data_IF_076810404689
#
_entry.id   IF_076810404689
#
_cell.length_a   1.000
_cell.length_b   1.000
_cell.length_c   1.000
_cell.angle_alpha   90.00
_cell.angle_beta   90.00
_cell.angle_gamma   90.00
#
_symmetry.space_group_name_H-M   'P 1'
#
loop_
_entity.id
_entity.type
_entity.pdbx_description
1 polymer ?
#
# COMPACT_ATOMS: atom_id res chain seq x y z
N UNK A 1 0.47 -13.23 -29.45
CA UNK A 1 1.15 -13.31 -27.91
C UNK A 1 1.34 -11.79 -27.37
N UNK A 2 0.72 -12.27 -26.23
CA UNK A 2 0.65 -11.17 -25.17
C UNK A 2 0.36 -9.95 -25.56
N UNK A 3 -1.04 -9.59 -25.48
CA UNK A 3 -1.85 -8.00 -25.90
C UNK A 3 -0.70 -7.17 -24.75
N UNK A 4 -0.14 -5.90 -24.56
CA UNK A 4 0.65 -4.77 -24.40
C UNK A 4 -0.46 -3.63 -23.66
N UNK A 5 -1.46 -3.90 -22.89
CA UNK A 5 -2.39 -3.00 -22.25
C UNK A 5 -1.62 -1.87 -21.80
N UNK A 6 -1.94 -0.44 -22.34
CA UNK A 6 -1.35 0.45 -22.19
C UNK A 6 -2.78 1.03 -20.83
N UNK A 7 -2.77 1.46 -19.82
CA UNK A 7 -3.40 2.17 -18.62
C UNK A 7 -2.97 3.38 -19.11
N UNK A 8 -3.82 4.76 -19.47
CA UNK A 8 -3.85 5.37 -19.43
C UNK A 8 -4.09 6.28 -18.29
N UNK A 9 -2.71 6.60 -17.27
CA UNK A 9 -3.53 6.95 -16.33
C UNK A 9 -4.30 8.37 -16.19
N UNK A 10 -5.22 8.37 -15.61
CA UNK A 10 -6.25 9.44 -16.05
C UNK A 10 -5.55 9.92 -14.15
N UNK A 11 -5.10 10.84 -13.80
CA UNK A 11 -4.12 11.95 -12.67
C UNK A 11 -5.95 12.37 -12.33
N UNK A 12 -6.43 12.09 -11.98
CA UNK A 12 -7.75 12.57 -10.72
C UNK A 12 -7.36 12.64 -9.30
N UNK A 13 -7.18 14.15 -9.21
CA UNK A 13 -6.50 14.77 -8.13
C UNK A 13 -7.67 14.54 -6.87
N UNK A 14 -7.75 13.71 -6.42
CA UNK A 14 -8.66 13.44 -5.41
C UNK A 14 -8.22 14.07 -4.69
N UNK A 15 -8.33 15.33 -4.04
CA UNK A 15 -8.87 15.89 -2.91
C UNK A 15 -8.88 14.78 -1.55
N UNK A 16 -8.19 14.58 -0.93
CA UNK A 16 -8.17 13.34 0.63
C UNK A 16 -9.41 13.95 1.45
N UNK A 17 -10.62 13.81 1.03
CA UNK A 17 -11.85 13.94 2.12
C UNK A 17 -11.28 13.87 3.19
N UNK A 18 -11.21 14.00 4.07
CA UNK A 18 -11.08 14.56 6.04
C UNK A 18 -11.44 13.65 6.27
N UNK A 19 -10.87 12.14 6.08
CA UNK A 19 -11.27 10.99 6.78
C UNK A 19 -11.44 11.34 8.15
N UNK A 20 -12.71 10.91 8.89
CA UNK A 20 -12.93 10.56 9.72
C UNK A 20 -11.87 10.09 10.60
N UNK A 21 -11.92 10.78 12.29
CA UNK A 21 -10.65 10.61 12.88
C UNK A 21 -10.93 9.54 13.78
N UNK A 22 -12.44 9.07 14.12
CA UNK A 22 -12.61 7.72 13.97
C UNK A 22 -12.92 6.56 13.28
N UNK A 23 -12.40 7.00 12.29
CA UNK A 23 -12.82 5.57 11.27
C UNK A 23 -11.33 4.71 11.42
N UNK A 24 -11.74 3.66 11.25
CA UNK A 24 -10.32 2.32 11.38
C UNK A 24 -9.43 2.75 10.04
N UNK A 25 -7.86 2.74 10.24
CA UNK A 25 -7.26 3.07 9.20
C UNK A 25 -7.09 1.85 8.29
N UNK A 26 -7.29 2.09 7.18
CA UNK A 26 -7.82 0.97 5.83
C UNK A 26 -6.60 0.51 5.68
N UNK A 27 -7.16 -1.50 5.58
CA UNK A 27 -6.33 -2.23 5.24
C UNK A 27 -5.17 -2.25 4.43
N UNK A 28 -3.78 -2.67 4.54
CA UNK A 28 -2.59 -2.50 3.66
C UNK A 28 -2.11 -3.39 2.50
N UNK A 29 -2.11 -3.43 1.82
CA UNK A 29 -1.65 -4.69 0.57
C UNK A 29 -0.46 -5.34 0.69
N UNK A 30 -0.69 -6.31 0.30
CA UNK A 30 0.99 -6.92 0.40
C UNK A 30 2.10 -5.80 -0.48
N UNK A 31 1.80 -5.16 -1.60
CA UNK A 31 2.45 -4.26 -1.73
C UNK A 31 2.78 -3.06 -0.78
N UNK A 32 1.81 -2.50 -0.39
CA UNK A 32 2.33 -1.57 0.83
C UNK A 32 2.96 -1.64 2.02
N UNK A 33 2.80 -3.40 2.39
CA UNK A 33 3.75 -3.57 3.32
C UNK A 33 5.28 -4.13 2.36
N UNK A 34 5.30 -4.47 1.97
CA UNK A 34 6.78 -4.61 1.03
C UNK A 34 7.34 -2.61 0.51
N UNK A 35 6.56 -2.07 0.76
CA UNK A 35 7.38 -0.54 0.38
C UNK A 35 7.23 -0.21 2.07
N UNK A 36 6.96 -0.45 2.82
CA UNK A 36 6.74 0.02 4.15
C UNK A 36 8.32 -0.56 4.71
N UNK A 37 8.87 -1.79 4.34
CA UNK A 37 9.91 -2.58 4.88
C UNK A 37 11.16 -1.96 3.91
N UNK A 38 10.91 -1.94 2.55
CA UNK A 38 11.52 -1.51 1.72
C UNK A 38 12.08 0.34 1.52
N UNK A 39 11.29 0.75 1.64
CA UNK A 39 11.37 2.14 2.08
C UNK A 39 12.03 2.63 3.19
N UNK A 40 11.67 1.81 4.70
CA UNK A 40 12.72 1.84 5.87
C UNK A 40 14.23 1.43 5.52
N UNK A 41 14.22 0.59 4.52
CA UNK A 41 15.68 0.61 4.00
C UNK A 41 16.56 1.33 3.92
N UNK A 42 16.37 1.49 2.35
CA UNK A 42 16.73 2.92 1.34
C UNK A 42 16.82 3.62 2.40
N UNK A 43 16.00 4.39 3.05
CA UNK A 43 16.28 5.54 4.06
C UNK A 43 17.44 5.10 5.11
N UNK A 44 17.07 4.52 5.63
CA UNK A 44 18.50 4.28 6.32
C UNK A 44 19.76 3.95 5.73
N UNK A 45 19.91 3.32 4.21
CA UNK A 45 21.17 3.38 4.14
C UNK A 45 21.18 4.76 2.97
N UNK A 46 20.20 5.26 2.46
CA UNK A 46 20.24 6.83 1.95
C UNK A 46 18.97 7.82 2.62
N UNK A 47 19.65 8.66 3.55
CA UNK A 47 18.47 9.21 4.44
C UNK A 47 18.10 10.70 3.66
N UNK A 48 19.00 11.33 2.62
CA UNK A 48 18.88 12.14 1.57
C UNK A 48 17.28 11.36 0.74
N UNK A 49 17.16 10.36 0.14
CA UNK A 49 16.19 9.78 -0.63
C UNK A 49 15.01 9.85 -0.06
N UNK A 50 15.27 10.18 1.47
CA UNK A 50 14.02 9.92 2.51
C UNK A 50 12.76 11.28 1.95
N UNK A 51 12.96 12.07 1.28
CA UNK A 51 12.23 13.53 1.10
C UNK A 51 11.70 13.09 -0.05
N UNK A 52 12.86 12.35 -1.11
CA UNK A 52 12.60 11.73 -2.48
C UNK A 52 11.13 10.28 -2.71
N UNK A 53 10.12 10.46 -1.84
CA UNK A 53 9.18 9.49 -2.06
C UNK A 53 8.92 9.19 -3.32
N UNK A 54 8.89 9.91 -4.44
CA UNK A 54 8.79 9.45 -5.96
C UNK A 54 9.68 8.43 -6.48
N UNK A 55 10.93 9.20 -6.11
CA UNK A 55 12.18 8.30 -6.46
C UNK A 55 12.43 6.79 -5.82
N UNK A 56 12.10 6.82 -4.57
CA UNK A 56 11.77 5.67 -3.84
C UNK A 56 10.58 4.95 -4.07
N UNK A 57 9.37 5.37 -4.60
CA UNK A 57 8.59 4.70 -4.79
C UNK A 57 8.92 4.34 -6.27
N UNK A 58 9.09 4.25 -7.57
CA UNK A 58 10.04 4.12 -8.74
C UNK A 58 10.63 2.89 -8.67
N UNK A 59 12.10 2.71 -7.82
CA UNK A 59 12.64 1.82 -7.09
C UNK A 59 11.79 0.22 -6.53
N UNK A 60 11.02 1.04 -5.72
CA UNK A 60 10.57 0.03 -5.09
C UNK A 60 9.47 -1.14 -5.75
N UNK A 61 8.47 0.11 -7.14
CA UNK A 61 7.97 -0.55 -7.84
C UNK A 61 8.84 -1.47 -8.75
N UNK A 62 9.73 -1.38 -9.26
CA UNK A 62 10.52 -2.07 -10.36
C UNK A 62 10.74 -3.18 -9.45
N UNK A 63 11.34 -2.92 -8.18
CA UNK A 63 11.55 -4.42 -7.36
C UNK A 63 10.08 -5.37 -7.30
N UNK A 64 9.49 -4.64 -6.76
CA UNK A 64 8.15 -5.53 -6.61
C UNK A 64 7.72 -5.86 -8.29
N UNK A 65 8.02 -5.62 -9.18
CA UNK A 65 7.86 -5.96 -10.44
C UNK A 65 8.29 -6.82 -10.83
N UNK A 66 9.86 -7.39 -10.31
CA UNK A 66 11.16 -8.49 -9.93
C UNK A 66 10.83 -9.27 -9.52
N UNK A 67 10.38 -9.37 -8.18
CA UNK A 67 9.96 -10.03 -7.08
C UNK A 67 8.86 -11.65 -7.57
N UNK A 68 9.61 -12.33 -7.51
CA UNK A 68 8.43 -13.74 -7.68
C UNK A 68 7.48 -13.87 -6.77
N UNK A 69 6.93 -14.89 -7.21
CA UNK A 69 5.58 -15.32 -5.98
C UNK A 69 5.74 -15.74 -4.96
N UNK A 70 7.28 -16.08 -4.61
CA UNK A 70 7.63 -16.86 -3.38
C UNK A 70 7.84 -15.65 -2.67
N UNK A 71 8.49 -14.65 -3.22
CA UNK A 71 9.07 -13.49 -1.93
C UNK A 71 7.45 -12.63 -2.18
N UNK A 72 6.76 -12.69 -2.92
CA UNK A 72 5.81 -12.05 -2.48
C UNK A 72 4.13 -12.60 -1.63
N UNK A 73 4.55 -13.75 -1.42
CA UNK A 73 3.53 -14.87 -0.69
C UNK A 73 3.47 -14.35 0.44
N UNK A 74 4.66 -13.88 1.59
CA UNK A 74 4.76 -13.57 2.85
C UNK A 74 3.97 -12.65 2.80
N UNK A 75 4.40 -11.30 1.95
CA UNK A 75 3.62 -10.07 2.07
C UNK A 75 2.18 -10.16 2.35
N UNK A 76 1.59 -11.11 1.15
CA UNK A 76 0.60 -11.60 0.85
C UNK A 76 -0.66 -11.92 1.66
N UNK A 77 0.20 -13.02 2.32
CA UNK A 77 -0.09 -13.27 3.87
C UNK A 77 -0.61 -12.23 4.96
N UNK A 78 0.91 -11.26 4.90
CA UNK A 78 0.60 -10.19 5.95
C UNK A 78 -0.80 -9.31 5.64
N UNK A 79 -0.91 -8.98 4.57
CA UNK A 79 -2.10 -8.21 3.68
C UNK A 79 -3.60 -8.76 3.98
N UNK A 80 -3.38 -10.20 3.74
CA UNK A 80 -4.37 -10.94 4.18
C UNK A 80 -5.16 -10.79 5.78
N UNK A 81 -4.27 -11.20 6.06
CA UNK A 81 -4.50 -10.85 7.80
C UNK A 81 -4.38 -9.57 8.49
N UNK A 82 -4.40 -8.06 7.52
CA UNK A 82 -4.16 -7.15 8.06
C UNK A 82 -5.76 -6.72 7.15
N UNK A 83 -6.30 -6.80 6.06
CA UNK A 83 -7.33 -7.20 5.27
C UNK A 83 -8.78 -7.66 6.78
N UNK A 84 -8.25 -8.82 7.11
CA UNK A 84 -9.41 -9.45 8.16
C UNK A 84 -9.23 -8.48 9.45
N UNK A 85 -8.58 -8.15 10.44
CA UNK A 85 -8.09 -6.55 11.29
C UNK A 85 -9.00 -5.19 10.72
N UNK A 86 -8.24 -5.15 9.36
CA UNK A 86 -9.78 -3.52 8.90
C UNK A 86 -10.91 -4.44 8.46
N UNK A 87 -11.29 -5.55 8.37
CA UNK A 87 -12.83 -5.93 7.72
C UNK A 87 -12.95 -5.78 9.68
N UNK A 88 -13.09 -6.43 10.57
CA UNK A 88 -13.48 -6.71 11.45
C UNK A 88 -13.79 -4.70 12.07
N UNK A 89 -12.53 -4.27 12.02
CA UNK A 89 -12.99 -2.89 12.79
C UNK A 89 -13.48 -1.99 11.77
N UNK A 90 -13.59 -2.08 11.29
CA UNK A 90 -14.74 -0.94 9.94
C UNK A 90 -16.43 -1.66 10.02
N UNK A 91 -16.95 -2.65 10.25
CA UNK A 91 -17.87 -3.05 10.53
C UNK A 91 -18.20 -2.76 11.92
N UNK A 92 -17.43 -3.06 12.86
CA UNK A 92 -17.94 -2.22 14.37
C UNK A 92 -17.59 -0.57 14.19
N UNK A 93 -16.99 0.00 13.39
CA UNK A 93 -17.13 1.50 13.55
C UNK A 93 -18.48 1.64 12.27
N UNK A 94 -18.85 1.15 11.71
CA UNK A 94 -19.82 1.50 11.21
C UNK A 94 -21.02 0.78 11.86
N UNK A 95 -20.84 0.18 12.32
CA UNK A 95 -21.82 -0.30 13.35
C UNK A 95 -22.33 1.26 14.26
N UNK A 96 -21.29 1.58 14.67
CA UNK A 96 -21.15 2.82 15.83
C UNK A 96 -21.79 3.78 15.52
N UNK A 97 -21.43 3.95 14.33
CA UNK A 97 -21.47 5.30 13.35
C UNK A 97 -23.42 5.38 13.33
N UNK A 98 -24.02 4.50 13.22
CA UNK A 98 -25.11 3.90 12.48
C UNK A 98 -26.53 4.29 13.63
N UNK A 99 -25.37 4.45 15.16
CA UNK A 99 -26.53 4.79 16.75
C UNK A 99 -26.39 6.19 16.79
#
# INVERSE_FOLDING_TARGET
MASKTQKKVIKKQNKKKKKDPLAPKRALSAYMFYVKDKRLEIIKERPELAKDVAQVGKLIGEAWGQLSAAQKTPYEKKAQLDKVRYSKEIEEYRKKKKD
#
